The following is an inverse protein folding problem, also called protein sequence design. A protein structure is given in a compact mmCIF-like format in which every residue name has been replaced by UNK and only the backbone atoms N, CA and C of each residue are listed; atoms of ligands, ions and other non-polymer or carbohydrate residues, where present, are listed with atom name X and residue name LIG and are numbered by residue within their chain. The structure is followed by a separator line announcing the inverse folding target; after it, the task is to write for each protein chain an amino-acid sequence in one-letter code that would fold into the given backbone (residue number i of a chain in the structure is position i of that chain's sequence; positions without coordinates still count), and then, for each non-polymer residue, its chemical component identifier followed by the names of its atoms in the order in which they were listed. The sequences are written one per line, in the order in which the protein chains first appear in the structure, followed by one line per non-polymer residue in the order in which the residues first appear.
data_IF_504201826042
#
_entry.id   IF_504201826042
#
_cell.length_a   1.000
_cell.length_b   1.000
_cell.length_c   1.000
_cell.angle_alpha   90.00
_cell.angle_beta   90.00
_cell.angle_gamma   90.00
#
_symmetry.space_group_name_H-M   'P 1'
#
loop_
_entity.id
_entity.type
_entity.pdbx_description
1 polymer ?
#
# COMPACT_ATOMS: atom_id res chain seq x y z
N UNK A 1 -38.22 -77.25 4.80
CA UNK A 1 -39.66 -76.81 4.80
C UNK A 1 -39.41 -75.33 4.84
N UNK A 2 -40.79 -74.77 3.83
CA UNK A 2 -40.54 -73.87 2.19
C UNK A 2 -40.73 -72.42 2.87
N UNK A 3 -40.69 -71.21 1.99
CA UNK A 3 -40.59 -70.47 0.51
C UNK A 3 -40.39 -69.77 0.73
N UNK A 4 -39.87 -68.83 -0.41
CA UNK A 4 -40.11 -68.88 -1.93
C UNK A 4 -39.00 -67.72 -2.65
N UNK A 5 -38.65 -68.43 -3.84
CA UNK A 5 -38.97 -68.14 -5.06
C UNK A 5 -38.53 -66.84 -5.22
N UNK A 6 -37.99 -66.13 -6.54
CA UNK A 6 -38.04 -66.91 -7.64
C UNK A 6 -36.61 -67.14 -8.56
N UNK A 7 -35.94 -67.02 -9.31
CA UNK A 7 -34.62 -66.70 -10.38
C UNK A 7 -35.07 -66.08 -11.42
N UNK A 8 -34.07 -65.23 -11.99
CA UNK A 8 -33.66 -65.76 -13.12
C UNK A 8 -34.49 -65.54 -14.32
N UNK A 9 -34.22 -63.45 -14.73
CA UNK A 9 -34.63 -63.18 -16.19
C UNK A 9 -33.30 -62.57 -16.74
N UNK A 10 -32.38 -63.20 -17.83
CA UNK A 10 -31.49 -63.06 -18.59
C UNK A 10 -31.22 -61.28 -19.50
N UNK A 11 -30.03 -61.08 -19.34
CA UNK A 11 -29.47 -60.32 -20.36
C UNK A 11 -29.54 -58.39 -20.68
N UNK A 12 -29.19 -57.76 -21.53
CA UNK A 12 -27.97 -57.59 -22.00
C UNK A 12 -28.28 -56.08 -22.31
N UNK A 13 -26.75 -55.36 -21.77
CA UNK A 13 -25.94 -53.69 -22.27
C UNK A 13 -27.26 -53.09 -22.92
N UNK A 14 -26.89 -52.07 -21.97
CA UNK A 14 -26.49 -50.25 -22.74
C UNK A 14 -25.72 -49.80 -21.52
N UNK A 15 -24.97 -49.96 -21.71
CA UNK A 15 -23.08 -48.85 -21.42
C UNK A 15 -23.45 -47.42 -21.44
N UNK A 16 -24.31 -47.06 -20.46
CA UNK A 16 -24.08 -45.51 -20.10
C UNK A 16 -22.45 -44.65 -19.33
N UNK A 17 -21.98 -44.59 -19.90
CA UNK A 17 -20.51 -44.08 -18.94
C UNK A 17 -20.82 -42.74 -18.46
N UNK A 18 -21.39 -42.50 -17.22
CA UNK A 18 -21.60 -41.84 -16.11
C UNK A 18 -19.86 -41.53 -15.80
N UNK A 19 -19.27 -40.79 -16.34
CA UNK A 19 -17.82 -40.02 -15.81
C UNK A 19 -18.38 -38.79 -14.54
N UNK A 20 -17.84 -39.33 -13.08
CA UNK A 20 -17.97 -37.94 -11.76
C UNK A 20 -16.84 -37.47 -12.51
N UNK A 21 -17.48 -35.99 -12.94
CA UNK A 21 -16.61 -34.93 -12.50
C UNK A 21 -16.05 -34.37 -11.46
N UNK A 22 -14.91 -35.04 -10.94
CA UNK A 22 -14.22 -34.44 -9.51
C UNK A 22 -13.78 -32.91 -10.10
N UNK A 23 -14.84 -32.61 -9.06
CA UNK A 23 -14.20 -30.94 -8.97
C UNK A 23 -13.49 -30.47 -7.86
N UNK A 24 -12.00 -30.44 -8.56
CA UNK A 24 -10.94 -29.84 -7.46
C UNK A 24 -11.43 -28.22 -6.90
N UNK A 25 -11.68 -28.28 -6.01
CA UNK A 25 -12.00 -27.15 -5.49
C UNK A 25 -10.61 -26.39 -5.26
N UNK A 26 -10.30 -25.86 -5.73
CA UNK A 26 -9.06 -24.90 -6.24
C UNK A 26 -9.14 -23.71 -5.07
N UNK A 27 -8.93 -23.36 -4.15
CA UNK A 27 -9.04 -22.42 -3.29
C UNK A 27 -8.43 -21.09 -4.24
N UNK A 28 -9.42 -20.63 -5.44
CA UNK A 28 -8.44 -19.09 -5.71
C UNK A 28 -8.69 -18.23 -4.76
N UNK A 29 -7.24 -17.72 -4.30
CA UNK A 29 -7.75 -16.07 -3.56
C UNK A 29 -7.27 -15.53 -5.10
N UNK A 30 -8.73 -15.50 -5.55
CA UNK A 30 -9.24 -14.67 -6.73
C UNK A 30 -9.25 -13.47 -6.20
N UNK A 31 -8.25 -11.80 -6.04
CA UNK A 31 -8.96 -10.37 -6.62
C UNK A 31 -10.05 -10.45 -7.65
N UNK A 32 -11.16 -10.25 -6.91
CA UNK A 32 -12.06 -10.00 -8.42
C UNK A 32 -11.60 -8.17 -8.03
N UNK A 33 -11.69 -8.41 -9.56
CA UNK A 33 -11.54 -7.13 -10.67
C UNK A 33 -12.85 -6.55 -10.52
N UNK A 34 -13.62 -6.07 -10.17
CA UNK A 34 -15.00 -5.52 -10.44
C UNK A 34 -14.79 -4.18 -11.46
N UNK A 35 -15.51 -4.05 -12.21
CA UNK A 35 -15.80 -3.02 -13.82
C UNK A 35 -15.83 -1.76 -12.85
N UNK A 36 -15.00 -1.31 -12.25
CA UNK A 36 -15.83 0.34 -11.52
C UNK A 36 -14.60 1.28 -12.36
N UNK A 37 -15.15 1.24 -13.71
CA UNK A 37 -14.88 2.66 -14.12
C UNK A 37 -15.53 3.76 -13.33
N UNK A 38 -14.76 4.55 -12.94
CA UNK A 38 -15.42 6.01 -12.28
C UNK A 38 -16.19 7.10 -13.41
N UNK A 39 -16.81 7.29 -12.96
CA UNK A 39 -17.72 8.29 -13.57
C UNK A 39 -17.25 9.60 -14.59
N UNK A 40 -15.64 9.74 -13.82
CA UNK A 40 -14.86 10.56 -14.27
C UNK A 40 -13.51 10.39 -15.44
N UNK A 41 -13.58 8.95 -15.36
CA UNK A 41 -12.29 8.48 -15.76
C UNK A 41 -12.89 7.85 -17.29
N UNK A 42 -13.61 8.76 -18.09
CA UNK A 42 -13.64 8.40 -19.44
C UNK A 42 -12.61 9.34 -20.52
N UNK A 43 -11.90 8.24 -21.22
CA UNK A 43 -11.11 8.68 -22.22
C UNK A 43 -11.55 9.09 -23.12
N UNK A 44 -10.61 10.50 -23.35
CA UNK A 44 -11.89 11.76 -24.58
C UNK A 44 -11.80 10.60 -26.21
N UNK A 45 -13.03 10.86 -26.69
CA UNK A 45 -12.67 11.02 -28.16
C UNK A 45 -11.88 11.21 -29.00
N UNK A 46 -11.03 10.40 -29.82
CA UNK A 46 -9.67 10.60 -30.70
C UNK A 46 -9.02 11.39 -29.82
N UNK A 47 -8.44 10.78 -28.22
CA UNK A 47 -7.14 10.50 -27.71
C UNK A 47 -6.56 9.93 -28.13
N UNK A 48 -5.19 10.01 -28.50
CA UNK A 48 -4.11 8.97 -28.71
C UNK A 48 -3.25 7.99 -27.75
N UNK A 49 -3.07 6.95 -27.89
CA UNK A 49 -2.22 6.20 -27.07
C UNK A 49 -0.81 6.91 -26.79
N UNK A 50 -0.57 6.54 -25.61
CA UNK A 50 0.77 6.62 -25.46
C UNK A 50 1.95 5.94 -25.55
N UNK A 51 3.18 6.02 -26.38
CA UNK A 51 3.83 4.72 -26.39
C UNK A 51 3.07 3.63 -27.27
N UNK A 52 1.86 3.74 -28.00
CA UNK A 52 1.14 2.39 -28.58
C UNK A 52 0.62 1.92 -27.45
N UNK A 53 0.88 1.93 -26.33
CA UNK A 53 0.43 0.95 -25.28
C UNK A 53 -1.36 1.29 -24.70
N UNK A 54 -1.75 0.09 -24.82
CA UNK A 54 -3.14 0.17 -24.21
C UNK A 54 -3.82 0.09 -22.87
N UNK A 55 -3.00 -0.12 -22.02
CA UNK A 55 -3.14 0.01 -20.32
C UNK A 55 -1.78 -0.09 -19.92
N UNK A 56 -1.69 1.13 -18.67
CA UNK A 56 -0.95 1.06 -17.33
C UNK A 56 -2.23 0.62 -16.51
N UNK A 57 -1.11 -0.49 -15.84
CA UNK A 57 -1.60 -0.87 -14.17
C UNK A 57 -0.92 -0.33 -13.40
N UNK A 58 -1.72 0.14 -12.68
CA UNK A 58 -1.26 1.37 -11.08
C UNK A 58 -1.65 0.36 -9.81
N UNK A 59 -0.67 0.48 -9.03
CA UNK A 59 -1.14 -0.36 -7.39
C UNK A 59 -0.98 0.94 -6.67
N UNK A 60 -1.91 0.41 -5.93
CA UNK A 60 -1.94 1.71 -4.58
C UNK A 60 -2.39 0.93 -3.25
N UNK A 61 -2.13 1.40 -1.54
CA UNK A 61 -3.44 0.92 -1.32
C UNK A 61 -4.77 1.55 -0.44
N UNK A 62 -5.68 1.02 -0.02
CA UNK A 62 -7.30 1.82 0.03
C UNK A 62 -6.67 2.25 1.55
N UNK A 63 -5.91 3.43 1.32
CA UNK A 63 -5.79 4.15 3.34
C UNK A 63 -5.50 5.30 2.47
N UNK A 64 -5.40 6.80 3.83
CA UNK A 64 -5.25 7.85 3.74
C UNK A 64 -3.99 8.04 3.14
N UNK A 65 -2.54 7.24 3.58
CA UNK A 65 -1.15 7.77 2.98
C UNK A 65 -0.95 7.83 1.55
N UNK A 66 -2.14 7.35 0.93
CA UNK A 66 -2.05 7.18 -0.24
C UNK A 66 -3.06 8.05 -1.15
N UNK A 67 -3.45 9.29 -0.26
CA UNK A 67 -4.33 10.27 -0.87
C UNK A 67 -4.18 10.89 -2.38
N UNK A 68 -3.31 10.63 -2.81
CA UNK A 68 -2.22 11.34 -4.12
C UNK A 68 -3.32 10.04 -5.31
N UNK A 69 -3.03 8.52 -5.34
CA UNK A 69 -3.74 7.86 -6.16
C UNK A 69 -5.42 7.61 -5.75
N UNK A 70 -5.82 7.88 -4.87
CA UNK A 70 -7.53 7.95 -4.60
C UNK A 70 -7.46 9.13 -5.32
N UNK A 71 -7.33 10.25 -4.81
CA UNK A 71 -8.00 11.46 -5.52
C UNK A 71 -7.49 11.66 -7.07
N UNK A 72 -6.49 11.26 -7.50
CA UNK A 72 -5.98 11.02 -9.01
C UNK A 72 -6.90 10.15 -9.71
N UNK A 73 -7.13 9.11 -8.98
CA UNK A 73 -8.61 7.96 -9.70
C UNK A 73 -9.65 9.01 -9.79
N UNK A 74 -10.13 8.86 -8.55
CA UNK A 74 -11.63 9.38 -8.83
C UNK A 74 -12.31 10.41 -9.23
N UNK A 75 -10.87 11.78 -9.42
CA UNK A 75 -11.08 12.53 -10.35
C UNK A 75 -10.63 12.68 -11.71
N UNK A 76 -10.38 11.49 -12.09
CA UNK A 76 -10.00 10.95 -13.30
C UNK A 76 -8.63 12.01 -13.92
N UNK A 77 -8.04 12.26 -12.92
CA UNK A 77 -6.76 13.12 -13.32
C UNK A 77 -5.45 12.32 -13.84
N UNK A 78 -5.54 10.90 -13.74
CA UNK A 78 -4.54 9.77 -14.00
C UNK A 78 -5.04 9.78 -15.51
N UNK A 79 -6.02 9.62 -16.07
CA UNK A 79 -6.79 9.03 -16.97
C UNK A 79 -6.93 10.31 -17.89
N UNK A 80 -6.84 11.49 -17.46
CA UNK A 80 -6.91 12.87 -18.61
C UNK A 80 -5.52 12.65 -18.50
N UNK A 81 -4.48 12.50 -18.30
CA UNK A 81 -2.70 12.56 -19.17
C UNK A 81 -2.64 11.47 -19.60
N UNK A 82 -2.83 10.28 -19.72
CA UNK A 82 -2.81 9.33 -20.12
C UNK A 82 -3.47 8.97 -21.66
N UNK A 83 -4.45 10.38 -21.64
CA UNK A 83 -5.22 10.15 -23.49
C UNK A 83 -6.19 8.63 -23.28
N UNK A 84 -5.73 8.16 -24.20
CA UNK A 84 -6.65 6.75 -24.72
C UNK A 84 -5.78 5.43 -24.16
N UNK A 85 -4.88 5.36 -23.37
CA UNK A 85 -4.31 4.54 -22.78
C UNK A 85 -4.68 4.42 -21.40
N UNK A 86 -5.32 3.39 -21.56
CA UNK A 86 -6.19 3.02 -20.29
C UNK A 86 -5.14 2.59 -18.42
N UNK A 87 -5.88 3.36 -17.51
CA UNK A 87 -5.39 3.33 -16.45
C UNK A 87 -6.01 2.45 -15.43
N UNK A 88 -5.56 1.13 -15.28
CA UNK A 88 -6.05 -0.22 -14.56
C UNK A 88 -5.69 -0.48 -13.48
N UNK A 89 -6.29 -0.13 -12.29
CA UNK A 89 -5.99 -0.48 -10.72
C UNK A 89 -5.87 -1.46 -10.26
N UNK A 90 -5.19 -1.52 -9.18
CA UNK A 90 -5.03 -3.03 -8.08
C UNK A 90 -5.02 -2.20 -6.57
N UNK A 91 -5.53 -2.87 -6.23
CA UNK A 91 -5.97 -2.37 -4.42
C UNK A 91 -4.46 -3.24 -3.52
N UNK A 92 -3.89 -2.81 -2.78
CA UNK A 92 -2.87 -3.81 -1.90
C UNK A 92 -3.26 -3.41 -0.02
N UNK A 93 -3.34 -4.67 0.32
CA UNK A 93 -3.31 -3.83 2.05
C UNK A 93 -2.01 -3.78 2.69
N UNK A 94 -0.96 -4.10 1.90
CA UNK A 94 0.93 -3.52 2.63
C UNK A 94 1.55 -3.84 1.41
N UNK A 95 2.82 -3.39 1.08
CA UNK A 95 3.91 -3.35 0.20
C UNK A 95 4.37 -4.35 -0.26
N UNK A 96 4.54 -5.58 0.71
CA UNK A 96 5.05 -6.53 0.28
C UNK A 96 4.50 -7.20 -0.95
N UNK A 97 3.21 -7.66 -0.67
CA UNK A 97 2.34 -8.16 -1.91
C UNK A 97 2.56 -7.33 -3.56
N UNK A 98 2.14 -5.68 -3.14
CA UNK A 98 2.70 -4.73 -4.01
C UNK A 98 4.00 -5.37 -5.05
N UNK A 99 4.61 -5.57 -4.29
CA UNK A 99 6.12 -5.65 -4.68
C UNK A 99 6.21 -7.06 -5.55
N UNK A 100 5.38 -8.13 -5.29
CA UNK A 100 5.15 -9.06 -5.72
C UNK A 100 4.12 -8.96 -6.96
N UNK A 101 3.46 -8.51 -6.64
CA UNK A 101 2.64 -7.98 -8.26
C UNK A 101 3.61 -7.27 -9.23
N UNK A 102 4.83 -6.35 -8.83
CA UNK A 102 5.22 -5.45 -9.69
C UNK A 102 6.29 -6.24 -10.23
N UNK A 103 6.64 -7.31 -9.53
CA UNK A 103 7.70 -8.44 -9.94
C UNK A 103 7.21 -9.54 -11.04
N UNK A 104 5.66 -9.70 -10.82
CA UNK A 104 5.02 -10.63 -11.47
C UNK A 104 4.92 -9.86 -12.95
N UNK A 105 4.92 -7.94 -13.16
CA UNK A 105 3.92 -7.93 -13.97
C UNK A 105 2.82 -7.42 -13.95
N UNK A 106 2.10 -7.97 -12.94
CA UNK A 106 0.49 -7.75 -12.37
C UNK A 106 0.71 -6.53 -12.38
N UNK A 107 1.35 -5.68 -11.85
CA UNK A 107 1.61 -3.65 -11.78
C UNK A 107 2.53 -3.84 -12.66
N UNK A 108 2.30 -2.05 -13.15
CA UNK A 108 4.03 -1.49 -13.90
C UNK A 108 4.24 -0.36 -12.89
N UNK A 109 3.26 0.56 -12.06
CA UNK A 109 3.50 1.76 -11.44
C UNK A 109 2.76 1.22 -10.21
N UNK A 110 3.24 1.68 -8.84
CA UNK A 110 2.82 1.53 -7.83
C UNK A 110 3.12 3.13 -7.01
N UNK A 111 1.87 3.18 -5.71
CA UNK A 111 2.26 4.10 -4.60
C UNK A 111 2.66 3.53 -3.48
N UNK A 112 3.22 3.40 -2.54
CA UNK A 112 4.13 2.39 -1.80
C UNK A 112 4.67 2.88 -0.97
N UNK A 113 4.87 2.27 0.28
CA UNK A 113 5.81 2.50 1.48
C UNK A 113 7.23 2.62 0.77
N UNK A 114 8.05 3.30 1.86
CA UNK A 114 9.68 2.85 1.29
C UNK A 114 10.39 1.92 1.93
N UNK A 115 9.62 0.89 3.31
CA UNK A 115 10.40 -0.28 3.51
C UNK A 115 10.06 -1.50 2.52
N UNK A 116 8.96 -1.54 1.73
CA UNK A 116 9.13 -2.54 0.79
C UNK A 116 9.52 -1.95 -0.49
N UNK A 117 10.04 -0.70 -1.15
CA UNK A 117 10.59 -0.09 -1.77
C UNK A 117 12.13 -0.49 -1.91
N UNK A 118 12.82 -0.46 -0.74
CA UNK A 118 13.96 -0.63 -0.30
C UNK A 118 14.02 -2.40 -0.04
N UNK A 119 13.18 -3.02 0.30
CA UNK A 119 13.22 -4.60 0.03
C UNK A 119 12.93 -4.94 -1.14
N UNK A 120 12.12 -4.40 -1.78
CA UNK A 120 12.12 -5.33 -3.42
C UNK A 120 13.35 -4.63 -4.67
N UNK A 121 13.82 -3.43 -4.17
CA UNK A 121 15.10 -3.15 -4.79
C UNK A 121 16.34 -4.00 -4.31
N UNK A 122 16.58 -4.02 -2.78
CA UNK A 122 17.91 -5.19 -2.48
C UNK A 122 17.51 -6.43 -3.06
N UNK A 123 16.37 -7.59 -2.91
CA UNK A 123 16.44 -8.62 -3.40
C UNK A 123 16.50 -8.60 -4.66
N UNK A 124 16.23 -7.69 -5.54
CA UNK A 124 16.84 -8.11 -6.66
C UNK A 124 17.78 -7.68 -7.50
N UNK A 125 18.63 -6.86 -6.63
CA UNK A 125 20.14 -6.37 -6.72
C UNK A 125 20.20 -5.21 -7.39
N UNK A 126 19.02 -4.15 -7.81
CA UNK A 126 18.62 -3.54 -7.91
C UNK A 126 18.13 -3.17 -9.33
N UNK A 127 17.63 -4.33 -9.96
CA UNK A 127 17.30 -4.54 -10.79
C UNK A 127 15.54 -4.87 -11.43
N UNK A 128 14.50 -4.71 -10.17
CA UNK A 128 13.20 -4.74 -10.40
C UNK A 128 12.53 -3.18 -10.75
N UNK A 129 12.79 -2.27 -9.58
CA UNK A 129 12.48 -1.08 -9.97
C UNK A 129 13.02 0.20 -9.37
N UNK A 130 12.49 1.31 -9.96
CA UNK A 130 13.41 2.48 -9.36
C UNK A 130 11.73 3.32 -8.39
N UNK A 131 12.65 4.11 -7.57
CA UNK A 131 11.48 5.35 -7.08
C UNK A 131 11.55 6.70 -8.04
N UNK A 132 10.63 7.03 -7.71
CA UNK A 132 10.50 7.76 -9.37
C UNK A 132 9.39 9.44 -9.00
N UNK A 133 9.11 9.22 -7.67
CA UNK A 133 9.01 10.66 -6.87
C UNK A 133 7.85 10.49 -5.45
N UNK A 134 7.71 11.38 -4.88
CA UNK A 134 7.02 11.16 -3.73
C UNK A 134 5.53 11.38 -3.91
N UNK A 135 4.46 11.07 -2.54
CA UNK A 135 3.77 11.14 -2.54
C UNK A 135 3.14 11.83 -1.38
N UNK A 136 3.53 11.50 -0.30
CA UNK A 136 3.06 11.76 1.18
C UNK A 136 4.35 11.50 2.07
N UNK A 137 3.91 12.36 3.56
CA UNK A 137 4.74 12.30 4.54
C UNK A 137 3.58 12.28 5.62
N UNK A 138 4.01 11.38 6.73
CA UNK A 138 3.49 11.77 8.32
C UNK A 138 1.72 10.21 8.17
N UNK A 139 0.78 10.68 9.08
CA UNK A 139 -0.06 10.17 8.73
C UNK A 139 -0.14 8.17 9.62
N UNK A 140 0.56 8.57 10.70
CA UNK A 140 1.20 7.05 11.41
C UNK A 140 1.08 7.04 12.93
N UNK A 141 0.46 6.17 13.60
CA UNK A 141 0.32 6.57 15.14
C UNK A 141 0.18 5.13 15.68
N UNK A 142 0.94 4.86 17.20
CA UNK A 142 0.75 4.50 17.91
C UNK A 142 -0.66 4.30 18.82
N UNK A 143 -1.53 4.04 18.63
CA UNK A 143 -2.89 3.63 19.24
C UNK A 143 -3.02 2.67 20.39
N UNK A 144 -3.31 3.01 21.63
CA UNK A 144 -3.05 1.93 22.73
C UNK A 144 -5.12 1.62 22.80
N UNK A 145 -5.05 0.95 23.93
CA UNK A 145 -5.88 0.41 25.16
C UNK A 145 -5.97 1.57 25.74
N UNK A 146 -6.29 2.71 26.37
CA UNK A 146 -5.82 3.28 27.53
C UNK A 146 -6.02 2.68 28.86
N UNK A 147 -6.93 1.58 28.79
CA UNK A 147 -6.70 0.98 30.43
C UNK A 147 -5.69 0.08 30.44
N UNK A 148 -4.90 -0.25 29.84
CA UNK A 148 -4.15 -1.14 29.37
C UNK A 148 -2.38 -0.44 29.71
N UNK A 149 -2.48 0.56 28.52
CA UNK A 149 -1.12 1.25 28.48
C UNK A 149 -1.36 2.35 28.43
N UNK A 150 -0.50 3.19 29.84
CA UNK A 150 -0.76 4.64 30.27
C UNK A 150 0.66 5.89 30.02
N UNK A 151 1.73 4.63 29.80
CA UNK A 151 3.02 5.57 29.09
C UNK A 151 3.48 4.28 27.68
N UNK A 152 4.54 5.37 27.54
CA UNK A 152 5.15 4.55 26.67
C UNK A 152 6.05 3.06 26.86
N UNK A 153 6.13 3.00 28.31
CA UNK A 153 7.09 1.96 29.05
C UNK A 153 6.01 0.83 28.90
N UNK A 154 4.94 1.22 29.40
CA UNK A 154 3.49 0.08 29.08
C UNK A 154 3.25 -0.92 28.31
N UNK A 155 3.88 -0.16 26.88
CA UNK A 155 4.35 -1.45 25.71
C UNK A 155 4.83 -2.83 26.06
N UNK A 156 5.92 -2.46 26.48
CA UNK A 156 6.65 -3.95 27.60
C UNK A 156 5.34 -4.72 27.71
N UNK A 157 5.46 -5.88 27.21
CA UNK A 157 5.09 -7.13 27.54
C UNK A 157 3.02 -7.02 27.05
N UNK A 158 2.83 -6.24 25.81
CA UNK A 158 1.76 -6.05 25.10
C UNK A 158 1.59 -6.58 24.07
N UNK A 159 0.28 -6.82 23.35
CA UNK A 159 -0.12 -7.17 21.98
C UNK A 159 -0.07 -5.87 20.91
N UNK A 160 1.13 -5.34 20.19
CA UNK A 160 0.82 -4.26 19.46
C UNK A 160 0.65 -4.73 17.80
N UNK A 161 -0.15 -4.08 17.37
CA UNK A 161 -0.47 -4.74 16.02
C UNK A 161 0.16 -3.71 14.51
N UNK A 162 0.83 -4.66 13.58
CA UNK A 162 1.61 -3.94 12.65
C UNK A 162 1.00 -4.53 10.87
N UNK A 163 0.70 -4.04 10.13
CA UNK A 163 0.24 -4.26 8.80
C UNK A 163 0.57 -6.04 8.36
N UNK A 164 2.20 -5.76 8.20
CA UNK A 164 2.85 -7.16 7.22
C UNK A 164 4.09 -7.23 8.11
N UNK A 165 4.86 -8.31 7.63
CA UNK A 165 6.27 -8.37 8.20
C UNK A 165 6.89 -7.69 7.10
N UNK A 166 7.58 -6.79 7.36
CA UNK A 166 8.32 -6.17 6.90
C UNK A 166 7.53 -4.80 5.99
N UNK A 167 6.57 -4.40 6.01
CA UNK A 167 5.56 -3.30 5.98
C UNK A 167 6.80 -2.10 6.84
N UNK A 168 6.74 -0.80 6.36
CA UNK A 168 6.71 0.35 6.69
C UNK A 168 6.79 0.04 8.08
N UNK A 169 5.62 -0.08 8.90
CA UNK A 169 4.96 0.21 10.00
C UNK A 169 5.76 -0.88 10.84
N UNK A 170 5.92 -1.86 10.37
CA UNK A 170 6.47 -3.18 10.86
C UNK A 170 7.87 -2.95 11.72
N UNK A 171 8.72 -2.26 10.53
CA UNK A 171 10.00 -1.70 10.49
C UNK A 171 10.21 -0.74 11.66
N UNK A 172 9.30 0.36 11.41
CA UNK A 172 9.42 1.43 12.25
C UNK A 172 9.08 1.12 13.57
N UNK A 173 8.30 0.24 13.70
CA UNK A 173 7.49 0.31 15.26
C UNK A 173 8.40 -1.25 16.21
N UNK A 174 9.80 -2.22 14.70
CA UNK A 174 10.95 -3.19 15.58
C UNK A 174 11.93 -2.28 15.65
N UNK A 175 12.39 -1.16 15.11
CA UNK A 175 13.62 -0.14 15.06
C UNK A 175 12.62 0.60 16.78
N UNK A 176 11.96 0.97 16.90
CA UNK A 176 11.53 1.52 17.83
C UNK A 176 11.44 0.66 19.22
N UNK A 177 11.11 -0.32 19.28
CA UNK A 177 11.54 -1.27 19.89
C UNK A 177 12.75 -1.59 20.59
N UNK A 178 13.39 -2.07 19.23
CA UNK A 178 15.27 -1.92 19.67
C UNK A 178 15.99 -1.04 20.17
N UNK A 179 15.33 0.61 19.68
CA UNK A 179 15.19 2.00 20.50
C UNK A 179 14.96 2.03 22.16
N UNK A 180 14.18 1.35 22.14
CA UNK A 180 13.71 1.08 23.83
C UNK A 180 15.05 0.07 24.64
N UNK A 181 15.95 -0.62 24.31
CA UNK A 181 16.30 -1.71 24.24
C UNK A 181 16.06 -3.22 24.38
N UNK A 182 14.65 -3.40 23.93
CA UNK A 182 13.73 -4.46 24.27
C UNK A 182 13.89 -5.47 23.24
N UNK A 183 13.55 -6.72 23.48
CA UNK A 183 14.03 -7.74 22.89
C UNK A 183 13.01 -8.17 21.64
N UNK A 184 12.42 -8.62 20.45
CA UNK A 184 11.33 -9.09 19.83
C UNK A 184 12.26 -9.60 18.90
N UNK A 185 11.68 -11.06 17.84
CA UNK A 185 12.17 -12.08 17.42
C UNK A 185 11.75 -11.37 16.13
N UNK A 186 12.12 -10.89 14.68
CA UNK A 186 11.62 -9.89 14.02
C UNK A 186 11.08 -10.99 12.95
N UNK A 187 11.24 -12.15 12.61
CA UNK A 187 10.50 -12.58 11.85
C UNK A 187 8.80 -13.62 12.47
N UNK A 188 8.74 -14.16 14.09
CA UNK A 188 7.92 -14.55 15.03
C UNK A 188 7.01 -13.11 15.46
N UNK A 189 7.76 -12.14 15.19
CA UNK A 189 6.82 -10.80 16.48
C UNK A 189 7.10 -11.13 17.67
N UNK A 190 8.00 -12.08 18.20
CA UNK A 190 7.81 -12.91 20.07
C UNK A 190 8.90 -12.27 20.29
N UNK A 191 8.24 -11.81 21.91
CA UNK A 191 9.72 -11.23 22.66
C UNK A 191 8.83 -10.32 23.80
N UNK A 192 9.75 -9.64 24.24
CA UNK A 192 9.51 -8.26 25.59
C UNK A 192 8.38 -7.80 24.86
N UNK A 193 8.00 -7.49 23.61
CA UNK A 193 6.71 -7.24 23.29
C UNK A 193 5.95 -7.77 21.96
N UNK A 194 4.46 -8.27 22.41
CA UNK A 194 4.09 -9.23 21.44
C UNK A 194 3.65 -8.51 19.81
N UNK A 195 4.59 -8.81 19.16
CA UNK A 195 3.74 -7.85 17.45
C UNK A 195 3.55 -8.75 16.83
N UNK A 196 1.76 -8.24 16.54
CA UNK A 196 0.86 -9.07 15.38
C UNK A 196 0.84 -8.51 14.91
N UNK A 197 1.06 -9.27 13.26
CA UNK A 197 1.04 -8.91 11.94
C UNK A 197 -0.24 -9.33 11.70
N UNK A 198 -1.14 -8.02 11.06
CA UNK A 198 -2.60 -7.96 11.08
C UNK A 198 -3.18 -7.55 9.86
N UNK A 199 -4.13 -7.62 9.00
CA UNK A 199 -4.39 -6.73 7.72
C UNK A 199 -5.15 -5.55 8.96
N UNK A 200 -5.07 -4.60 7.89
CA UNK A 200 -5.36 -2.92 8.16
C UNK A 200 -7.08 -3.05 8.67
N UNK A 201 -7.59 -3.53 7.84
CA UNK A 201 -9.03 -3.91 7.50
C UNK A 201 -10.07 -4.53 8.93
N UNK A 202 -9.06 -6.06 9.78
CA UNK A 202 -8.98 -6.63 10.41
C UNK A 202 -8.68 -6.08 12.14
N UNK A 203 -7.65 -5.31 12.03
CA UNK A 203 -7.17 -4.55 13.21
C UNK A 203 -7.77 -4.05 14.28
N UNK A 204 -8.79 -3.17 13.75
CA UNK A 204 -10.15 -2.22 14.71
C UNK A 204 -11.06 -3.59 15.48
N UNK A 205 -11.70 -4.19 14.94
CA UNK A 205 -12.39 -5.13 14.84
C UNK A 205 -11.58 -6.37 15.99
N UNK A 206 -10.59 -6.29 15.72
CA UNK A 206 -9.52 -7.44 17.04
C UNK A 206 -9.49 -6.32 18.14
N UNK A 207 -9.04 -5.21 18.12
CA UNK A 207 -8.66 -4.22 18.81
C UNK A 207 -9.94 -4.14 19.93
N UNK A 208 -10.92 -3.85 19.30
CA UNK A 208 -12.32 -3.96 19.55
C UNK A 208 -12.71 -5.01 20.98
N UNK A 209 -12.42 -6.47 19.94
CA UNK A 209 -12.53 -7.78 20.77
C UNK A 209 -11.68 -7.97 22.23
N UNK A 210 -10.64 -6.79 22.17
CA UNK A 210 -9.20 -6.81 23.10
C UNK A 210 -8.13 -8.27 22.81
N UNK A 211 -8.34 -8.46 21.88
CA UNK A 211 -7.38 -9.36 21.54
C UNK A 211 -5.99 -8.71 20.92
N UNK A 212 -5.95 -7.13 20.96
CA UNK A 212 -4.68 -5.96 21.09
C UNK A 212 -4.81 -5.16 21.82
N UNK A 213 -3.59 -4.93 22.21
CA UNK A 213 -3.64 -4.05 23.67
C UNK A 213 -3.40 -2.28 22.69
N UNK A 214 -2.96 -2.86 21.11
CA UNK A 214 -2.72 -1.56 20.86
C UNK A 214 -2.06 -1.99 18.99
N UNK A 215 -1.71 -0.51 18.35
CA UNK A 215 -1.20 -0.91 16.76
C UNK A 215 -0.61 0.00 16.83
N UNK A 216 0.44 0.02 15.85
CA UNK A 216 1.33 0.79 14.87
C UNK A 216 1.05 0.91 13.38
N UNK A 217 0.10 1.95 13.50
CA UNK A 217 -0.70 1.90 11.97
C UNK A 217 -0.77 3.10 11.33
N UNK A 218 -0.73 2.96 9.94
CA UNK A 218 -1.55 4.42 9.07
C UNK A 218 -2.39 4.54 9.29
N UNK A 219 -2.89 5.45 8.95
CA UNK A 219 -4.24 6.39 9.12
C UNK A 219 -4.97 5.94 7.26
N UNK A 220 -6.29 5.36 7.46
CA UNK A 220 -7.23 5.98 8.79
C UNK A 220 -7.35 5.05 9.89
N UNK A 221 -6.98 3.42 9.51
CA UNK A 221 -6.73 2.65 10.94
C UNK A 221 -6.26 3.42 12.15
N UNK A 222 -5.74 4.51 12.09
CA UNK A 222 -5.26 5.14 13.54
C UNK A 222 -6.34 5.73 14.41
N UNK A 223 -6.99 6.21 13.07
CA UNK A 223 -7.91 7.34 13.09
C UNK A 223 -9.35 5.79 13.90
N UNK A 224 -9.84 5.02 13.35
CA UNK A 224 -10.54 4.05 13.50
C UNK A 224 -10.46 3.36 14.53
N UNK A 225 -8.89 2.82 15.23
CA UNK A 225 -8.82 2.59 16.91
C UNK A 225 -9.47 3.95 17.83
N UNK A 226 -8.73 5.13 17.36
CA UNK A 226 -9.39 6.23 17.90
C UNK A 226 -11.27 6.24 18.07
N UNK A 227 -11.46 6.04 17.74
CA UNK A 227 -13.45 5.75 17.27
C UNK A 227 -13.73 4.75 17.96
N UNK A 228 -13.18 3.68 18.41
CA UNK A 228 -13.27 2.57 19.10
C UNK A 228 -12.84 2.33 20.27
N UNK A 229 -12.53 3.83 20.81
CA UNK A 229 -11.76 4.15 22.40
C UNK A 229 -10.43 3.73 22.42
N UNK A 230 -9.56 3.46 21.35
CA UNK A 230 -8.18 4.06 21.41
C UNK A 230 -7.82 5.28 21.66
N UNK A 231 -6.38 5.23 22.20
CA UNK A 231 -5.32 6.70 22.51
C UNK A 231 -4.61 6.68 21.75
N UNK A 232 -4.30 7.69 21.30
CA UNK A 232 -2.49 8.06 20.18
C UNK A 232 -1.81 8.21 21.58
N UNK A 233 -0.80 7.39 21.30
CA UNK A 233 0.36 7.41 23.02
C UNK A 233 1.35 7.85 22.02
N UNK A 234 1.65 7.58 21.10
CA UNK A 234 2.50 8.50 19.93
C UNK A 234 2.36 8.70 18.41
N UNK A 235 2.98 9.69 17.94
CA UNK A 235 2.67 10.54 16.62
C UNK A 235 3.97 10.20 16.10
N UNK A 236 4.01 9.04 15.01
CA UNK A 236 5.66 8.62 14.55
C UNK A 236 6.45 9.82 13.79
N UNK A 237 5.31 11.09 13.56
CA UNK A 237 6.11 11.96 12.64
C UNK A 237 7.37 12.90 14.09
N UNK A 238 6.96 12.60 15.38
CA UNK A 238 7.53 13.42 16.17
C UNK A 238 8.97 12.78 16.44
N UNK A 239 8.71 11.51 15.97
CA UNK A 239 10.78 10.56 16.21
C UNK A 239 11.51 11.28 15.01
N UNK A 240 10.77 11.78 13.81
CA UNK A 240 11.50 12.46 12.54
C UNK A 240 12.00 13.63 12.79
N UNK A 241 13.10 14.06 12.46
CA UNK A 241 13.61 15.26 12.20
C UNK A 241 12.30 16.08 11.19
N UNK A 242 12.27 17.55 11.80
CA UNK A 242 11.20 18.55 10.92
C UNK A 242 10.06 17.71 11.17
N UNK A 243 9.76 16.87 12.03
CA UNK A 243 8.85 15.76 11.35
C UNK A 243 8.22 15.57 10.64
N UNK A 244 9.68 15.45 9.54
CA UNK A 244 8.90 15.15 8.17
C UNK A 244 9.44 13.16 7.74
N UNK A 245 8.97 12.56 7.23
CA UNK A 245 9.37 11.01 6.77
C UNK A 245 8.23 10.51 5.26
N UNK A 246 9.32 10.18 4.33
CA UNK A 246 8.73 9.14 3.34
C UNK A 246 7.52 8.33 4.17
N UNK A 247 6.38 8.37 4.20
CA UNK A 247 5.71 7.21 4.13
C UNK A 247 4.85 6.63 2.66
N UNK A 248 4.51 7.42 2.02
CA UNK A 248 4.49 6.75 0.68
C UNK A 248 5.54 7.46 -0.63
N UNK A 249 5.48 6.56 -1.48
CA UNK A 249 7.00 7.05 -2.61
C UNK A 249 6.25 6.60 -3.84
N UNK A 250 6.43 6.86 -5.11
CA UNK A 250 5.62 6.09 -6.57
C UNK A 250 7.07 5.25 -6.89
N UNK A 251 6.78 4.24 -7.46
CA UNK A 251 7.75 3.22 -7.61
C UNK A 251 7.21 2.66 -9.28
N UNK A 252 7.95 1.93 -10.12
CA UNK A 252 8.14 1.95 -11.91
C UNK A 252 9.37 0.62 -11.67
N UNK A 253 8.29 -0.43 -12.52
CA UNK A 253 9.13 -1.19 -13.21
C UNK A 253 10.23 -0.83 -14.22
N UNK A 254 11.37 -1.28 -13.70
CA UNK A 254 12.72 -0.87 -14.93
C UNK A 254 12.44 -1.00 -15.99
N UNK A 255 11.70 -2.27 -16.60
CA UNK A 255 11.74 -2.71 -17.29
C UNK A 255 10.38 -1.73 -18.09
N UNK A 256 9.43 -1.54 -17.71
CA UNK A 256 8.46 -0.89 -17.95
C UNK A 256 9.07 0.28 -18.18
N UNK A 257 9.45 1.12 -17.39
CA UNK A 257 10.12 3.01 -17.34
C UNK A 257 11.08 2.61 -18.61
N UNK A 258 11.95 1.53 -18.80
CA UNK A 258 12.42 1.59 -20.00
C UNK A 258 11.87 1.49 -21.37
N UNK A 259 10.94 0.95 -21.36
CA UNK A 259 10.04 0.80 -22.70
C UNK A 259 8.61 1.53 -22.76
N UNK A 260 8.62 1.92 -21.89
CA UNK A 260 7.10 3.16 -21.68
C UNK A 260 7.90 4.37 -20.95
N UNK A 261 8.85 5.15 -21.26
CA UNK A 261 9.21 6.15 -20.33
C UNK A 261 8.07 7.61 -20.52
N UNK A 262 7.57 7.89 -21.39
CA UNK A 262 5.89 8.79 -21.95
C UNK A 262 5.02 8.47 -21.18
N UNK A 263 4.38 7.03 -21.02
CA UNK A 263 3.06 6.64 -20.14
C UNK A 263 3.61 6.78 -18.53
N UNK A 264 5.06 6.56 -18.38
CA UNK A 264 5.49 7.21 -16.89
C UNK A 264 5.55 8.32 -16.58
N UNK A 265 6.15 9.30 -17.12
CA UNK A 265 6.06 11.11 -17.58
C UNK A 265 4.18 11.20 -17.40
N UNK A 266 3.50 10.51 -17.99
CA UNK A 266 2.19 11.07 -18.07
C UNK A 266 1.24 10.75 -16.34
N UNK A 267 1.70 9.58 -15.98
CA UNK A 267 1.23 9.05 -14.89
C UNK A 267 2.14 10.19 -13.88
N UNK A 268 3.32 10.92 -13.87
CA UNK A 268 3.61 11.37 -13.12
C UNK A 268 3.62 13.02 -13.33
N UNK A 269 2.93 13.60 -14.58
CA UNK A 269 2.14 14.53 -15.02
C UNK A 269 0.65 14.65 -13.90
N UNK A 270 0.44 12.98 -13.94
CA UNK A 270 -1.18 13.16 -13.50
C UNK A 270 -0.79 13.53 -11.55
N UNK A 271 -0.41 12.84 -11.44
CA UNK A 271 0.64 13.01 -9.94
C UNK A 271 0.93 14.29 -9.16
N UNK A 272 1.46 15.16 -9.98
CA UNK A 272 1.83 16.66 -9.80
C UNK A 272 0.75 17.17 -9.88
N UNK A 273 0.17 16.93 -10.72
CA UNK A 273 -1.42 17.70 -11.06
C UNK A 273 -2.29 17.84 -9.62
N UNK A 274 -2.48 16.17 -9.30
CA UNK A 274 -3.37 15.75 -8.40
C UNK A 274 -2.84 16.06 -6.84
N UNK A 275 -1.66 16.17 -6.60
CA UNK A 275 -0.91 16.59 -5.33
C UNK A 275 -1.22 17.96 -5.55
N UNK A 276 -0.91 18.91 -6.69
CA UNK A 276 -1.17 20.62 -6.48
C UNK A 276 -2.74 20.44 -6.09
N UNK A 277 -3.39 19.56 -6.82
CA UNK A 277 -5.07 20.35 -6.86
C UNK A 277 -5.67 19.72 -5.05
N UNK A 278 -4.82 18.90 -4.79
CA UNK A 278 -4.95 18.47 -3.37
C UNK A 278 -4.92 19.38 -2.23
N UNK A 279 -4.04 20.21 -2.50
CA UNK A 279 -3.10 21.10 -1.42
C UNK A 279 -3.96 22.53 -1.85
N UNK A 280 -4.66 22.44 -3.22
CA UNK A 280 -5.68 24.05 -3.50
C UNK A 280 -7.56 23.83 -2.57
N UNK A 281 -7.51 22.57 -3.08
CA UNK A 281 -8.88 21.80 -2.46
C UNK A 281 -9.06 20.85 -1.32
N UNK A 282 -8.96 20.82 -0.25
CA UNK A 282 -8.41 19.92 1.06
C UNK A 282 -9.72 19.64 1.38
N UNK A 283 -10.80 20.11 1.25
CA UNK A 283 -11.92 20.08 1.68
C UNK A 283 -12.62 18.64 0.75
N UNK A 284 -12.98 19.09 -0.43
CA UNK A 284 -12.99 18.26 -1.64
C UNK A 284 -11.96 17.09 -1.78
N UNK A 285 -11.15 17.72 -1.67
CA UNK A 285 -9.96 16.24 -1.98
C UNK A 285 -10.20 15.37 -0.54
N UNK A 286 -10.61 15.04 0.22
CA UNK A 286 -10.67 14.60 1.48
C UNK A 286 -12.28 13.89 1.19
N UNK A 287 -12.91 14.57 0.36
CA UNK A 287 -14.37 14.19 0.17
C UNK A 287 -13.99 13.21 -0.89
N UNK A 288 -13.46 13.20 -2.18
CA UNK A 288 -13.20 12.16 -3.33
C UNK A 288 -12.21 10.90 -2.76
N UNK A 289 -11.05 11.46 -1.94
CA UNK A 289 -10.70 10.21 -1.57
C UNK A 289 -11.17 9.46 -0.79
N UNK A 290 -12.49 9.93 0.42
CA UNK A 290 -13.05 9.03 0.87
C UNK A 290 -14.38 8.31 -0.43
N UNK A 291 -14.83 8.82 -1.21
CA UNK A 291 -15.43 8.11 -2.08
C UNK A 291 -14.74 7.12 -2.68
N UNK A 292 -13.59 7.43 -3.12
CA UNK A 292 -12.68 6.48 -3.26
C UNK A 292 -12.27 5.11 -3.07
N UNK A 293 -12.39 5.56 -1.54
CA UNK A 293 -12.00 4.47 -0.33
C UNK A 293 -13.36 3.70 -0.37
N UNK A 294 -14.50 4.20 -0.39
CA UNK A 294 -15.71 3.59 -0.52
C UNK A 294 -15.92 2.62 -1.67
N UNK A 295 -15.50 3.21 -2.78
CA UNK A 295 -15.46 2.29 -3.89
C UNK A 295 -14.46 0.86 -3.68
N UNK A 296 -13.27 1.17 -3.18
CA UNK A 296 -12.47 0.46 -2.86
C UNK A 296 -12.29 -1.07 -1.79
N UNK A 297 -13.53 -0.73 -0.69
CA UNK A 297 -13.44 -1.15 0.72
C UNK A 297 -15.24 -1.28 0.85
N UNK A 298 -15.36 -1.08 0.18
CA UNK A 298 -17.59 -0.75 -0.15
C UNK A 298 -18.21 0.04 0.86
N UNK A 299 -17.06 1.16 1.36
CA UNK A 299 -17.32 1.58 2.66
C UNK A 299 -16.85 3.01 2.83
N UNK A 300 -17.66 4.12 3.01
CA UNK A 300 -17.59 5.16 3.64
C UNK A 300 -16.86 5.56 4.98
N UNK A 301 -15.91 6.15 5.40
CA UNK A 301 -15.21 6.59 6.34
C UNK A 301 -16.25 7.86 6.68
N UNK A 302 -16.84 7.72 8.29
CA UNK A 302 -17.40 8.44 8.90
C UNK A 302 -16.51 10.24 9.47
N UNK A 303 -16.76 10.62 9.32
CA UNK A 303 -16.39 12.49 9.56
C UNK A 303 -15.08 12.23 10.92
N UNK A 304 -15.73 11.35 12.44
CA UNK A 304 -14.81 11.48 13.63
C UNK A 304 -13.33 10.84 13.32
N UNK A 305 -13.66 9.99 11.96
CA UNK A 305 -12.15 9.10 11.07
C UNK A 305 -11.79 9.83 10.06
N UNK A 306 -12.33 10.43 9.40
CA UNK A 306 -11.70 10.96 8.12
C UNK A 306 -11.11 12.20 8.50
N UNK A 307 -11.28 13.40 8.89
CA UNK A 307 -11.04 14.66 9.37
C UNK A 307 -9.65 14.47 10.37
N UNK A 308 -9.50 13.72 11.34
CA UNK A 308 -8.51 13.86 12.07
C UNK A 308 -7.56 12.98 11.23
N UNK A 309 -7.51 12.01 10.50
CA UNK A 309 -6.74 10.84 9.73
C UNK A 309 -6.02 11.97 8.22
N UNK A 310 -7.49 12.79 7.72
CA UNK A 310 -6.44 13.29 6.72
C UNK A 310 -5.42 14.69 7.21
N UNK A 311 -5.87 15.26 8.28
CA UNK A 311 -5.09 16.45 8.69
C UNK A 311 -3.84 16.36 9.40
N UNK A 312 -3.42 14.67 9.08
CA UNK A 312 -2.08 14.00 9.48
C UNK A 312 -1.29 13.64 8.48
N UNK A 313 -1.75 14.26 7.90
CA UNK A 313 -1.14 13.24 6.46
C UNK A 313 -0.54 14.88 5.73
N UNK A 314 0.54 15.07 5.14
CA UNK A 314 1.07 15.95 4.34
C UNK A 314 1.31 15.04 3.00
N UNK A 315 0.91 15.82 1.90
CA UNK A 315 0.75 15.72 0.46
C UNK A 315 1.96 16.55 -0.16
N UNK A 316 2.50 16.01 -0.64
CA UNK A 316 3.90 16.40 -1.42
C UNK A 316 4.39 15.61 -2.50
N UNK A 317 4.94 16.26 -3.61
CA UNK A 317 6.02 15.87 -4.76
C UNK A 317 7.42 15.25 -4.44
N UNK A 318 7.78 15.66 -3.39
CA UNK A 318 9.53 15.40 -2.96
C UNK A 318 8.67 13.82 -2.24
N UNK A 319 10.15 12.84 -2.64
CA UNK A 319 9.89 11.68 -1.99
C UNK A 319 10.85 11.88 -0.56
N UNK A 320 11.10 13.12 -0.01
CA UNK A 320 12.12 13.21 0.87
C UNK A 320 13.29 11.94 0.77
N UNK A 321 13.71 11.68 -0.23
CA UNK A 321 15.13 10.86 0.00
C UNK A 321 16.35 10.58 1.07
N UNK A 322 16.00 12.30 1.75
CA UNK A 322 16.96 11.89 2.99
C UNK A 322 16.72 10.93 3.60
N UNK A 323 15.73 10.68 3.99
CA UNK A 323 14.93 10.35 5.02
C UNK A 323 15.10 8.23 4.64
N UNK A 324 15.34 7.68 3.56
CA UNK A 324 15.37 6.83 2.70
C UNK A 324 16.34 6.30 3.50
N UNK A 325 17.37 6.80 3.79
CA UNK A 325 19.25 6.10 4.77
C UNK A 325 18.37 5.23 6.03
N UNK A 326 17.93 6.49 6.40
CA UNK A 326 17.65 6.74 7.92
C UNK A 326 16.70 5.03 7.63
N UNK A 327 15.36 4.92 6.97
CA UNK A 327 14.23 3.82 7.31
C UNK A 327 15.06 2.55 6.97
N UNK A 328 16.11 2.36 6.07
CA UNK A 328 16.96 1.03 5.92
C UNK A 328 17.68 0.84 7.20
N UNK A 329 18.35 1.82 7.97
CA UNK A 329 18.92 1.49 8.77
C UNK A 329 17.95 0.82 10.13
N UNK A 330 16.30 1.91 10.18
CA UNK A 330 15.69 1.21 11.27
C UNK A 330 15.36 -0.38 10.48
N UNK A 331 15.21 -0.90 9.38
CA UNK A 331 15.34 -2.23 9.09
C UNK A 331 16.13 -3.16 9.08
N UNK A 332 17.23 -2.76 8.91
CA UNK A 332 18.96 -3.12 9.34
C UNK A 332 19.00 -3.68 11.10
N UNK A 333 18.95 -2.69 12.03
CA UNK A 333 18.52 -2.20 13.44
C UNK A 333 17.24 -3.45 13.91
N UNK A 334 16.18 -4.07 13.17
CA UNK A 334 15.19 -4.58 13.58
C UNK A 334 15.63 -5.66 12.51
N UNK A 335 16.77 -6.06 12.42
CA UNK A 335 16.99 -7.26 11.98
C UNK A 335 16.37 -7.72 10.75
N UNK A 336 15.52 -7.01 9.47
CA UNK A 336 14.64 -7.49 8.68
C UNK A 336 15.48 -7.40 7.19
N UNK A 337 16.85 -6.69 7.16
CA UNK A 337 17.52 -6.51 6.21
C UNK A 337 19.01 -6.44 6.14
N UNK A 338 19.84 -6.98 5.88
CA UNK A 338 21.47 -7.01 5.51
C UNK A 338 21.76 -5.01 5.12
N UNK A 339 23.07 -4.47 5.69
CA UNK A 339 23.20 -3.58 5.41
C UNK A 339 23.03 -3.08 4.01
N UNK A 340 22.16 -2.70 3.14
CA UNK A 340 22.00 -2.58 1.69
C UNK A 340 22.67 -1.55 1.17
N UNK A 341 23.53 -1.92 -0.59
CA UNK A 341 23.13 -0.62 -1.43
C UNK A 341 22.36 -0.04 -1.76
N UNK A 342 21.73 0.98 -1.65
CA UNK A 342 21.08 1.83 -2.17
C UNK A 342 20.98 2.98 -3.64
N UNK A 343 22.51 2.53 -3.58
CA UNK A 343 22.90 3.39 -4.67
C UNK A 343 21.96 3.05 -5.84
N UNK A 344 21.22 4.41 -6.87
CA UNK A 344 20.45 4.25 -8.10
C UNK A 344 19.01 3.83 -7.82
N UNK A 345 18.67 3.48 -6.83
CA UNK A 345 16.96 3.36 -6.19
C UNK A 345 16.48 4.54 -6.81
N UNK A 346 16.81 6.03 -7.00
CA UNK A 346 15.93 7.06 -7.41
C UNK A 346 16.18 6.75 -9.25
N UNK A 347 15.28 7.07 -9.83
CA UNK A 347 14.99 8.09 -11.06
C UNK A 347 14.45 9.15 -10.83
N UNK A 348 14.56 10.11 -10.85
CA UNK A 348 13.91 11.57 -10.77
C UNK A 348 13.61 12.48 -11.68
N UNK A 349 14.36 12.05 -12.70
CA UNK A 349 14.80 12.55 -14.36
C UNK A 349 12.99 13.27 -14.73
N UNK A 350 12.50 12.34 -15.03
CA UNK A 350 11.13 12.46 -15.33
C UNK A 350 10.08 13.29 -14.47
N UNK A 351 10.49 13.06 -12.83
CA UNK A 351 9.59 14.13 -12.55
C UNK A 351 10.15 15.76 -12.39
N UNK A 352 11.03 15.94 -12.50
CA UNK A 352 12.03 17.33 -12.42
C UNK A 352 11.89 17.74 -13.37
N UNK A 353 11.63 17.03 -14.77
CA UNK A 353 11.18 17.62 -16.03
C UNK A 353 9.45 18.11 -15.76
N UNK A 354 8.46 17.08 -14.88
CA UNK A 354 7.07 17.51 -15.14
C UNK A 354 7.66 18.96 -13.90
N UNK A 355 7.60 18.89 -13.09
CA UNK A 355 8.01 20.02 -12.27
C UNK A 355 8.53 21.05 -12.49
N UNK A 356 9.62 21.41 -13.62
CA UNK A 356 9.76 22.22 -14.43
C UNK A 356 9.04 22.77 -15.27
N UNK A 357 8.25 21.98 -15.76
CA UNK A 357 7.19 22.19 -16.88
C UNK A 357 6.26 22.70 -16.10
N UNK A 358 5.67 22.63 -14.75
CA UNK A 358 4.69 23.16 -14.29
C UNK A 358 5.03 24.37 -13.31
N UNK A 359 6.80 24.86 -13.36
CA UNK A 359 7.38 25.96 -12.66
C UNK A 359 7.79 25.95 -11.28
N UNK A 360 7.50 24.80 -10.87
CA UNK A 360 7.98 24.27 -9.59
C UNK A 360 9.33 23.90 -9.39
N UNK A 361 9.47 24.22 -8.44
CA UNK A 361 11.41 23.55 -7.85
C UNK A 361 11.16 22.06 -8.14
N UNK A 362 12.81 21.82 -8.48
CA UNK A 362 12.92 20.10 -8.61
C UNK A 362 13.25 19.80 -7.20
N UNK A 363 13.19 18.17 -7.33
CA UNK A 363 13.51 17.49 -5.89
C UNK A 363 14.81 16.90 -6.11
N UNK A 364 15.64 16.43 -5.00
CA UNK A 364 16.62 16.18 -4.65
C UNK A 364 16.78 14.58 -4.58
N UNK A 365 17.60 13.15 -5.07
CA UNK A 365 17.52 11.94 -4.73
C UNK A 365 18.50 11.99 -3.67
N UNK A 366 19.02 12.47 -2.89
CA UNK A 366 20.21 12.96 -1.72
C UNK A 366 20.98 11.84 -1.84
N UNK A 367 21.71 11.55 -3.55
CA UNK A 367 23.02 10.89 -3.80
C UNK A 367 22.49 9.93 -4.26
N UNK A 368 21.13 9.19 -3.94
CA UNK A 368 20.98 7.95 -4.24
C UNK A 368 20.31 7.55 -5.54
N UNK A 369 20.40 8.49 -6.24
CA UNK A 369 19.64 8.33 -8.31
C UNK A 369 20.77 7.52 -8.75
N UNK A 370 20.38 7.24 -10.04
CA UNK A 370 21.17 6.59 -11.13
C UNK A 370 22.08 8.13 -11.49
N UNK A 371 23.26 7.34 -12.09
CA UNK A 371 24.23 7.96 -12.59
C UNK A 371 24.60 8.02 -14.20
#
# INVERSE_FOLDING_TARGET
MPANRSTLIRRAVAAAAALPLLALAACGYGSESKDDTSAKEKVAAGAKKIDGLDTVKIGYFGNLTHATALVGRQEGLFQKELGATKAEYATFNAGPSEIEALNSGSIDIGWIGPSPSINGYTKSNGKSLRIIGGSASGGVKLVVNPKKIKSLKDVKGKKIATPQLGNTQDVAFLNWIAEQGWKVDAQSGKGDVTVVRSDNKVTPDAYKAGSLDGAWVPEPTASKLVAEGGKVLLDESTLWPDKKFVITNIIVSQKFLKAHPKVVEAVLKGSVGTNKWINANPDEAKAAANKQLETDSGKALPADVLDPAWKSIQITNDPLASTLNTEADHAVKAGLLSKPDLSGIYDLTLLNKVLKADGASTVDDAGLGVK
#
